data_IF_992089817429
#
_entry.id   IF_992089817429
#
_cell.length_a   1.000
_cell.length_b   1.000
_cell.length_c   1.000
_cell.angle_alpha   90.00
_cell.angle_beta   90.00
_cell.angle_gamma   90.00
#
_symmetry.space_group_name_H-M   'P 1'
#
loop_
_entity.id
_entity.type
_entity.pdbx_description
1 polymer ?
#
# COMPACT_ATOMS: atom_id res chain seq x y z
N UNK A 1 13.97 14.22 -11.98
CA UNK A 1 13.51 12.96 -12.45
C UNK A 1 11.61 12.75 -12.20
N UNK A 2 10.92 11.68 -13.02
CA UNK A 2 10.27 10.59 -12.47
C UNK A 2 9.50 10.78 -11.64
N UNK A 3 8.82 12.31 -10.59
CA UNK A 3 7.74 12.20 -10.37
C UNK A 3 6.16 11.79 -10.76
N UNK A 4 6.53 11.32 -11.92
CA UNK A 4 5.09 10.57 -12.06
C UNK A 4 4.96 9.23 -12.18
N UNK A 5 5.98 8.49 -11.11
CA UNK A 5 6.14 6.87 -11.83
C UNK A 5 4.81 6.40 -11.11
N UNK A 6 4.85 6.99 -9.96
CA UNK A 6 3.55 6.45 -8.67
C UNK A 6 2.20 6.70 -9.53
N UNK A 7 2.00 7.92 -10.01
CA UNK A 7 0.72 7.81 -10.56
C UNK A 7 0.28 7.20 -11.91
N UNK A 8 1.23 7.36 -12.28
CA UNK A 8 1.54 6.42 -14.19
C UNK A 8 1.17 5.15 -13.58
N UNK A 9 1.56 4.55 -12.45
CA UNK A 9 1.63 3.10 -12.43
C UNK A 9 -0.03 2.84 -11.62
N UNK A 10 -0.10 4.22 -11.09
CA UNK A 10 -1.85 3.89 -10.39
C UNK A 10 -3.07 3.72 -11.38
N UNK A 11 -2.35 4.66 -12.65
CA UNK A 11 -3.58 5.03 -13.69
C UNK A 11 -3.39 3.18 -14.79
N UNK A 12 -2.56 3.42 -15.08
CA UNK A 12 -2.08 1.59 -15.81
C UNK A 12 -2.91 0.93 -15.04
N UNK A 13 -2.92 0.68 -13.71
CA UNK A 13 -2.84 -0.27 -12.61
C UNK A 13 -5.08 -0.35 -13.21
N UNK A 14 -5.50 0.87 -12.80
CA UNK A 14 -6.74 1.64 -13.02
C UNK A 14 -7.57 0.84 -14.34
N UNK A 15 -6.49 1.14 -15.08
CA UNK A 15 -6.92 0.87 -16.86
C UNK A 15 -7.25 -0.50 -17.26
N UNK A 16 -5.75 -1.32 -16.56
CA UNK A 16 -6.04 -2.80 -16.35
C UNK A 16 -6.40 -3.77 -15.50
N UNK A 17 -7.71 -3.23 -14.60
CA UNK A 17 -8.11 -3.91 -13.65
C UNK A 17 -9.25 -4.96 -13.85
N UNK A 18 -9.66 -4.43 -14.63
CA UNK A 18 -10.88 -5.79 -15.36
C UNK A 18 -9.91 -6.85 -15.49
N UNK A 19 -8.87 -6.54 -16.49
CA UNK A 19 -8.11 -7.62 -17.23
C UNK A 19 -6.91 -8.40 -15.72
N UNK A 20 -6.94 -7.98 -14.90
CA UNK A 20 -6.38 -8.29 -13.70
C UNK A 20 -7.19 -9.09 -13.13
N UNK A 21 -8.41 -8.78 -12.70
CA UNK A 21 -9.29 -9.57 -11.57
C UNK A 21 -9.94 -10.57 -12.43
N UNK A 22 -10.23 -10.42 -13.97
CA UNK A 22 -10.44 -11.63 -14.46
C UNK A 22 -8.73 -12.85 -15.09
N UNK A 23 -7.74 -12.85 -14.94
CA UNK A 23 -6.88 -12.71 -14.79
C UNK A 23 -6.22 -12.68 -16.42
N UNK A 24 -6.71 -12.17 -17.19
CA UNK A 24 -6.35 -11.86 -18.18
C UNK A 24 -4.92 -10.93 -18.56
N UNK A 25 -5.04 -10.20 -17.58
CA UNK A 25 -3.28 -9.80 -17.10
C UNK A 25 -3.09 -9.99 -15.95
N UNK A 26 -1.54 -10.28 -15.99
CA UNK A 26 -0.70 -10.03 -14.66
C UNK A 26 -0.48 -9.37 -14.14
N UNK A 27 -0.63 -9.03 -12.82
CA UNK A 27 -0.17 -7.63 -12.10
C UNK A 27 1.98 -7.60 -12.53
N UNK A 28 2.27 -6.71 -12.36
CA UNK A 28 3.68 -6.34 -12.26
C UNK A 28 3.94 -5.64 -11.30
N UNK A 29 4.20 -7.02 -9.99
CA UNK A 29 4.31 -6.61 -8.70
C UNK A 29 5.75 -6.06 -8.40
N UNK A 30 6.95 -6.19 -9.14
CA UNK A 30 8.50 -5.98 -9.57
C UNK A 30 8.14 -4.17 -9.51
N UNK A 31 7.61 -4.14 -10.42
CA UNK A 31 7.52 -2.51 -10.56
C UNK A 31 6.27 -1.73 -9.60
N UNK A 32 5.27 -2.48 -9.07
CA UNK A 32 4.70 -1.96 -7.85
C UNK A 32 5.41 -2.14 -6.47
N UNK A 33 6.07 -3.12 -6.30
CA UNK A 33 7.42 -3.05 -5.24
C UNK A 33 8.00 -2.03 -5.41
N UNK A 34 9.11 -1.21 -6.70
CA UNK A 34 9.89 -0.79 -6.89
C UNK A 34 9.14 0.29 -6.07
N UNK A 35 7.94 0.96 -7.16
CA UNK A 35 7.43 1.98 -6.60
C UNK A 35 7.18 2.29 -4.85
N UNK A 36 6.94 1.30 -3.76
CA UNK A 36 6.85 1.30 -2.96
C UNK A 36 7.79 1.82 -2.23
N UNK A 37 9.22 1.25 -2.55
CA UNK A 37 10.43 1.22 -1.55
C UNK A 37 10.86 2.19 -2.42
N UNK A 38 10.44 3.40 -3.65
CA UNK A 38 11.21 4.57 -3.96
C UNK A 38 10.55 5.58 -3.21
N UNK A 39 9.31 5.20 -2.33
CA UNK A 39 8.60 6.58 -1.36
C UNK A 39 9.65 6.52 -0.55
N UNK A 40 10.52 5.29 0.50
CA UNK A 40 11.55 5.51 1.32
C UNK A 40 10.90 5.50 2.61
N UNK A 41 9.82 5.46 2.66
CA UNK A 41 8.87 5.23 4.20
C UNK A 41 9.24 4.12 4.96
N UNK A 42 8.90 2.79 4.53
CA UNK A 42 9.68 1.56 4.91
C UNK A 42 11.33 1.86 5.03
N UNK A 43 11.85 0.72 6.78
CA UNK A 43 13.44 0.80 6.50
C UNK A 43 14.10 -0.23 5.53
N UNK A 44 13.17 -0.96 5.22
CA UNK A 44 14.20 -2.16 4.51
C UNK A 44 12.70 -2.08 3.58
N UNK A 45 13.26 -2.92 2.26
CA UNK A 45 12.65 -3.55 0.78
C UNK A 45 11.25 -4.22 1.01
N UNK A 46 9.89 -3.41 0.46
CA UNK A 46 9.00 -4.23 0.53
C UNK A 46 8.75 -5.53 0.54
N UNK A 47 9.64 -6.34 -0.15
CA UNK A 47 9.41 -8.09 -0.38
C UNK A 47 10.15 -8.78 1.29
N UNK A 48 10.90 -7.91 1.97
CA UNK A 48 11.50 -8.68 3.40
C UNK A 48 10.27 -8.25 4.00
N UNK A 49 9.34 -7.50 4.10
CA UNK A 49 8.08 -7.86 5.06
C UNK A 49 7.28 -8.70 5.14
N UNK A 50 6.95 -9.43 3.88
CA UNK A 50 6.37 -10.72 3.89
C UNK A 50 6.38 -12.06 4.73
N UNK A 51 7.94 -12.41 4.85
CA UNK A 51 7.90 -13.53 6.31
C UNK A 51 8.08 -13.17 7.49
N UNK A 52 8.19 -11.49 7.49
CA UNK A 52 8.69 -11.33 9.17
C UNK A 52 6.90 -11.84 9.91
N UNK A 53 6.76 -12.01 11.24
CA UNK A 53 6.07 -11.83 12.02
C UNK A 53 5.42 -10.18 12.37
N UNK A 54 4.48 -10.55 12.86
CA UNK A 54 3.53 -9.02 13.20
C UNK A 54 4.02 -8.65 14.26
N UNK A 55 4.90 -9.44 15.28
CA UNK A 55 5.22 -9.01 16.46
C UNK A 55 6.58 -8.38 15.99
N UNK A 56 7.70 -8.79 15.42
CA UNK A 56 8.51 -8.12 14.40
C UNK A 56 8.35 -7.02 14.39
N UNK A 57 7.41 -7.16 13.69
CA UNK A 57 7.17 -5.48 12.98
C UNK A 57 6.01 -4.16 13.68
N UNK A 58 5.46 -5.04 14.46
CA UNK A 58 4.69 -4.06 15.21
C UNK A 58 5.55 -3.59 16.79
N UNK A 59 6.78 -4.01 17.19
CA UNK A 59 8.03 -3.65 17.95
C UNK A 59 8.96 -2.18 17.03
N UNK A 60 9.02 -2.31 15.90
CA UNK A 60 10.24 -2.17 15.18
C UNK A 60 9.71 -0.83 14.49
N UNK A 61 8.59 -1.36 13.57
CA UNK A 61 8.80 -0.17 12.88
C UNK A 61 7.18 0.50 12.53
N UNK A 62 5.86 -0.21 13.06
CA UNK A 62 4.53 -0.09 13.07
C UNK A 62 3.97 0.98 12.88
N UNK A 63 3.32 2.08 13.00
CA UNK A 63 3.13 3.18 13.38
C UNK A 63 1.19 3.12 13.87
N UNK A 64 1.07 1.78 13.98
CA UNK A 64 -0.25 0.49 14.80
C UNK A 64 -1.34 1.28 14.34
N UNK A 65 -1.71 1.64 12.79
CA UNK A 65 -2.92 1.44 12.16
C UNK A 65 -3.08 0.14 11.97
N UNK A 66 -2.06 -0.74 11.36
CA UNK A 66 -2.74 -2.37 11.20
C UNK A 66 -3.39 -2.70 12.39
N UNK A 67 -4.42 -3.87 12.49
CA UNK A 67 -4.92 -4.56 13.61
C UNK A 67 -3.94 -6.28 13.97
N UNK A 68 -2.74 -5.86 14.11
CA UNK A 68 -1.72 -6.80 14.57
C UNK A 68 -1.93 -7.40 15.60
N UNK A 69 -2.60 -8.65 15.51
CA UNK A 69 -3.61 -9.55 16.22
C UNK A 69 -3.06 -11.28 16.49
N UNK A 70 -1.88 -11.35 15.70
CA UNK A 70 -1.37 -12.62 15.47
C UNK A 70 0.32 -12.25 15.85
N UNK A 71 0.68 -12.28 16.61
CA UNK A 71 2.53 -12.02 16.84
C UNK A 71 3.08 -12.73 16.42
N UNK A 72 2.80 -14.33 16.28
CA UNK A 72 3.47 -15.55 15.58
C UNK A 72 3.10 -15.61 14.04
N UNK A 73 1.79 -14.95 13.65
CA UNK A 73 1.58 -14.85 12.28
C UNK A 73 2.84 -14.34 11.52
N UNK A 74 2.62 -14.68 10.32
CA UNK A 74 3.02 -13.77 8.62
C UNK A 74 2.62 -12.27 8.60
N UNK A 75 3.02 -11.33 8.05
CA UNK A 75 2.89 -10.20 7.98
C UNK A 75 2.03 -10.59 6.37
N UNK A 76 2.40 -11.24 5.74
CA UNK A 76 2.10 -11.50 4.13
C UNK A 76 0.45 -12.48 4.25
N UNK A 77 0.40 -13.08 5.31
CA UNK A 77 -0.96 -13.93 5.73
C UNK A 77 -2.09 -12.77 6.70
N UNK A 78 -1.43 -11.31 6.84
CA UNK A 78 -2.57 -10.61 7.52
C UNK A 78 -3.62 -10.03 6.50
N UNK A 79 -4.77 -9.97 7.26
CA UNK A 79 -6.24 -9.65 6.53
C UNK A 79 -6.31 -8.54 6.23
N UNK A 80 -6.00 -7.32 7.35
CA UNK A 80 -6.30 -6.60 7.81
C UNK A 80 -5.57 -5.30 6.53
N UNK A 81 -5.96 -4.19 6.06
CA UNK A 81 -5.35 -2.94 5.25
C UNK A 81 -5.90 -1.79 5.58
N UNK A 82 -4.60 -0.98 5.06
CA UNK A 82 -4.59 0.35 5.59
C UNK A 82 -5.01 0.94 4.27
N UNK A 83 -5.79 1.26 4.30
CA UNK A 83 -6.48 2.72 2.67
C UNK A 83 -6.08 4.34 3.09
N UNK A 84 -5.15 4.43 1.97
CA UNK A 84 -4.68 5.69 2.30
C UNK A 84 -5.77 6.53 1.69
N UNK A 85 -7.04 7.54 1.98
CA UNK A 85 -8.23 7.53 1.07
C UNK A 85 -8.30 9.25 1.10
N UNK A 86 -7.60 10.30 1.69
CA UNK A 86 -7.60 11.05 1.44
C UNK A 86 -6.35 11.99 1.93
N UNK A 87 -6.36 13.58 1.24
CA UNK A 87 -5.47 14.34 1.55
C UNK A 87 -5.79 15.87 1.75
N UNK A 88 -5.95 16.14 3.34
CA UNK A 88 -6.60 17.67 3.83
C UNK A 88 -4.87 18.58 4.20
N UNK A 89 -5.33 19.71 4.01
CA UNK A 89 -4.55 20.29 4.24
C UNK A 89 -3.64 21.41 3.44
N UNK A 90 -2.87 22.49 3.55
CA UNK A 90 -2.31 23.28 2.66
C UNK A 90 -0.92 22.77 2.68
N UNK A 91 -0.42 22.94 1.18
CA UNK A 91 1.13 22.66 1.10
C UNK A 91 1.93 23.60 1.68
N UNK A 92 1.49 25.41 1.05
CA UNK A 92 2.06 26.53 1.26
C UNK A 92 2.14 26.31 3.06
N UNK A 93 1.84 25.16 3.89
CA UNK A 93 1.98 25.90 5.36
C UNK A 93 2.56 24.63 6.02
N UNK A 94 3.37 24.12 5.18
CA UNK A 94 3.58 22.55 5.22
C UNK A 94 2.53 21.32 6.33
N UNK A 95 1.65 21.58 5.93
CA UNK A 95 0.59 21.39 6.86
C UNK A 95 -0.44 19.80 5.66
N UNK A 96 0.33 18.90 5.97
CA UNK A 96 -0.36 17.70 4.92
C UNK A 96 -1.10 16.82 5.76
N UNK A 97 -2.13 16.29 5.62
CA UNK A 97 -2.26 15.32 6.41
C UNK A 97 -3.51 14.44 5.89
N UNK A 98 -3.08 13.27 5.78
CA UNK A 98 -3.85 11.87 5.49
C UNK A 98 -4.06 11.01 6.45
N UNK A 99 -5.68 10.83 5.70
CA UNK A 99 -6.57 10.06 6.33
C UNK A 99 -6.53 8.56 5.74
N UNK A 100 -7.00 7.60 7.04
CA UNK A 100 -6.71 6.34 6.82
C UNK A 100 -8.44 5.34 6.97
N UNK A 101 -7.99 4.74 6.25
CA UNK A 101 -9.54 3.34 6.23
C UNK A 101 -8.92 2.21 6.43
N UNK A 102 -9.37 1.23 7.15
CA UNK A 102 -9.37 -0.68 7.69
C UNK A 102 -10.39 -1.08 6.39
N UNK A 103 -9.83 -1.52 5.51
CA UNK A 103 -10.10 -2.22 4.31
C UNK A 103 -10.28 -4.05 4.69
N UNK A 104 -10.76 -4.57 4.47
CA UNK A 104 -10.92 -6.25 4.50
C UNK A 104 -10.95 -6.96 3.28
N UNK A 105 -9.50 -7.35 2.99
CA UNK A 105 -9.47 -8.46 1.74
C UNK A 105 -10.33 -10.13 1.87
N UNK A 106 -10.61 -10.32 2.98
CA UNK A 106 -10.71 -11.62 3.38
C UNK A 106 -12.18 -11.57 3.53
N UNK A 107 -13.32 -11.79 2.83
CA UNK A 107 -14.71 -11.43 3.42
C UNK A 107 -14.90 -13.22 3.88
N UNK A 108 -15.36 -13.13 5.60
CA UNK A 108 -15.66 -15.13 5.78
C UNK A 108 -14.37 -15.71 5.61
N UNK A 109 -13.07 -15.34 5.68
CA UNK A 109 -12.38 -16.36 4.80
C UNK A 109 -11.75 -16.46 3.30
N UNK A 110 -12.60 -15.82 2.96
CA UNK A 110 -12.66 -15.91 1.22
C UNK A 110 -11.83 -15.04 0.78
N UNK A 111 -10.87 -14.67 0.20
CA UNK A 111 -9.58 -13.53 -0.40
C UNK A 111 -11.09 -12.90 -1.59
N UNK A 112 -10.70 -11.50 -1.54
CA UNK A 112 -11.64 -10.81 -2.29
C UNK A 112 -10.82 -9.82 -3.13
N UNK A 113 -9.82 -10.49 -4.26
CA UNK A 113 -9.47 -10.00 -4.98
C UNK A 113 -9.08 -7.88 -5.42
N UNK A 114 -10.78 -7.73 -5.39
CA UNK A 114 -11.30 -6.36 -5.73
C UNK A 114 -10.81 -5.20 -4.85
N UNK A 115 -10.97 -5.97 -3.30
CA UNK A 115 -10.90 -4.98 -2.32
C UNK A 115 -8.99 -4.75 -2.59
N UNK A 116 -7.85 -5.79 -2.10
CA UNK A 116 -6.59 -5.29 -2.55
C UNK A 116 -5.97 -4.65 -3.95
N UNK A 117 -6.73 -4.82 -5.05
CA UNK A 117 -6.85 -4.07 -5.89
C UNK A 117 -7.40 -2.75 -5.69
N UNK A 118 -8.35 -1.99 -5.29
CA UNK A 118 -8.57 -0.88 -4.85
C UNK A 118 -8.05 -0.40 -4.08
N UNK A 119 -7.14 -0.60 -2.73
CA UNK A 119 -6.08 -0.59 -2.02
C UNK A 119 -4.97 -0.30 -2.87
N UNK A 120 -4.36 -0.89 -3.53
CA UNK A 120 -3.58 -0.44 -3.97
C UNK A 120 -3.66 0.64 -5.21
N UNK A 121 -5.32 0.82 -5.78
CA UNK A 121 -5.11 1.83 -7.39
C UNK A 121 -5.51 3.00 -6.64
N UNK A 122 -6.42 2.93 -5.97
CA UNK A 122 -6.64 4.35 -5.08
C UNK A 122 -5.66 4.58 -4.03
N UNK A 123 -4.74 4.18 -3.37
CA UNK A 123 -3.76 4.37 -2.07
C UNK A 123 -2.57 5.47 -3.22
N UNK A 124 -2.18 4.37 -4.09
CA UNK A 124 -1.24 4.97 -4.89
C UNK A 124 -1.37 6.45 -5.44
N UNK A 125 -3.09 6.62 -6.15
CA UNK A 125 -3.24 7.68 -6.82
C UNK A 125 -3.19 9.08 -5.69
N UNK A 126 -3.58 8.49 -4.55
CA UNK A 126 -3.86 9.73 -3.45
C UNK A 126 -1.85 10.14 -3.24
N UNK A 127 -1.34 8.80 -2.67
CA UNK A 127 0.19 9.20 -2.77
C UNK A 127 0.94 9.68 -3.86
N UNK A 128 0.28 9.09 -5.04
CA UNK A 128 1.25 9.80 -6.02
C UNK A 128 0.87 11.48 -6.63
N UNK A 129 -0.44 12.08 -6.06
CA UNK A 129 -0.71 13.04 -6.13
C UNK A 129 -0.37 14.32 -4.97
N UNK A 130 0.19 13.58 -3.72
CA UNK A 130 0.74 14.59 -3.33
C UNK A 130 2.65 14.09 -2.95
N UNK A 131 3.04 13.48 -4.07
CA UNK A 131 4.51 13.15 -4.08
C UNK A 131 4.63 14.18 -5.06
N UNK A 132 3.73 14.52 -6.44
CA UNK A 132 4.04 15.69 -7.31
C UNK A 132 4.50 17.02 -6.82
N UNK A 133 3.56 17.40 -5.49
CA UNK A 133 3.55 18.63 -5.09
C UNK A 133 4.25 18.71 -3.82
N UNK A 134 4.67 17.79 -3.19
CA UNK A 134 5.35 17.92 -1.73
C UNK A 134 6.27 16.67 -1.68
N UNK A 135 6.51 15.91 -2.04
CA UNK A 135 7.80 14.56 -2.04
C UNK A 135 8.16 14.06 -0.38
N UNK A 136 8.98 15.69 -0.18
CA UNK A 136 9.77 15.50 0.66
C UNK A 136 9.18 16.16 2.06
N UNK A 137 7.52 15.99 2.32
CA UNK A 137 6.56 16.05 3.42
C UNK A 137 5.92 15.10 3.40
N UNK A 138 5.57 14.59 2.42
CA UNK A 138 4.59 12.87 2.09
C UNK A 138 5.55 12.03 3.13
N UNK A 139 6.74 11.78 2.51
CA UNK A 139 7.43 10.89 3.38
C UNK A 139 7.62 10.67 5.01
N UNK A 140 7.41 12.18 5.57
CA UNK A 140 7.59 11.79 6.78
C UNK A 140 5.96 12.04 7.76
N UNK A 141 4.94 12.09 6.66
CA UNK A 141 3.59 11.98 6.96
C UNK A 141 2.85 10.93 6.56
N UNK A 142 3.25 10.03 5.64
CA UNK A 142 2.65 9.02 5.32
C UNK A 142 3.07 7.33 6.19
N UNK A 143 2.01 7.13 6.59
CA UNK A 143 2.08 6.19 7.44
C UNK A 143 2.57 4.98 6.98
N UNK A 144 3.12 4.16 7.82
CA UNK A 144 4.16 3.06 7.51
C UNK A 144 3.35 2.04 7.22
N UNK A 145 2.30 1.81 8.54
CA UNK A 145 1.32 0.48 8.22
C UNK A 145 0.45 0.67 6.99
N UNK A 146 0.23 1.70 6.44
CA UNK A 146 -0.46 1.92 4.77
C UNK A 146 0.20 2.25 4.04
N UNK A 147 1.52 2.24 3.64
CA UNK A 147 3.01 1.68 2.80
C UNK A 147 2.92 0.14 2.75
N UNK A 148 3.18 -0.63 3.44
CA UNK A 148 3.22 -1.83 4.19
C UNK A 148 1.62 -2.46 3.42
N UNK A 149 0.87 -2.16 3.85
CA UNK A 149 -0.67 -2.33 3.38
C UNK A 149 -0.83 -2.85 1.86
N UNK A 150 -0.11 -1.64 1.09
CA UNK A 150 0.07 -1.71 -0.43
C UNK A 150 0.77 -2.87 -0.76
N UNK A 151 2.20 -2.90 0.04
CA UNK A 151 2.79 -4.43 -0.44
C UNK A 151 2.12 -5.11 -0.11
N UNK A 152 1.28 -5.94 0.66
CA UNK A 152 0.58 -6.49 1.51
C UNK A 152 -0.37 -7.21 0.11
N UNK A 153 -1.44 -5.74 -0.46
CA UNK A 153 -2.23 -6.45 -1.20
C UNK A 153 -1.90 -6.30 -2.74
N UNK A 154 -0.86 -6.02 -3.30
CA UNK A 154 0.08 -6.59 -4.60
C UNK A 154 0.41 -8.27 -4.02
N UNK A 155 1.31 -8.39 -2.82
CA UNK A 155 1.36 -9.85 -2.78
C UNK A 155 0.30 -10.90 -3.06
N UNK A 156 -0.90 -10.50 -2.19
CA UNK A 156 -1.87 -11.09 -1.91
C UNK A 156 -2.40 -11.74 -3.56
N UNK A 157 -2.53 -10.39 -4.08
CA UNK A 157 -3.11 -10.46 -5.90
C UNK A 157 -2.11 -11.08 -6.33
N UNK A 158 -0.71 -11.51 -6.16
CA UNK A 158 0.22 -12.09 -6.97
C UNK A 158 0.10 -13.48 -7.17
N UNK A 159 -0.28 -13.68 -5.29
CA UNK A 159 -0.15 -15.48 -5.45
C UNK A 159 -1.74 -16.04 -5.21
N UNK A 160 -2.65 -15.27 -5.59
CA UNK A 160 -4.23 -15.56 -5.78
C UNK A 160 -5.00 -15.45 -7.13
N UNK A 161 -4.46 -14.92 -7.89
CA UNK A 161 -4.68 -14.36 -9.51
C UNK A 161 -4.05 -15.16 -10.62
#
# INVERSE_FOLDING_TARGET
MEKLTTMELADELAEAQDKILNSEAKLDTGRVYQAIDDLGVLNDPISNYFDRTEDEYYETESDHYLALTNLTGKLGDLHDRILTNHVDGFVDKDEINLTYNHENAYVEDNYVPRTDLHVLVYGLKVIGAVEAIAAADLRNVLSKDAVLSLGLAAHALAENL
#
